data_IF_994491444885
#
_entry.id   IF_994491444885
#
_cell.length_a   1.000
_cell.length_b   1.000
_cell.length_c   1.000
_cell.angle_alpha   90.00
_cell.angle_beta   90.00
_cell.angle_gamma   90.00
#
_symmetry.space_group_name_H-M   'P 1'
#
loop_
_entity.id
_entity.type
_entity.pdbx_description
1 polymer ?
#
# COMPACT_ATOMS: atom_id res chain seq x y z
N UNK A 1 14.20 35.97 -15.18
CA UNK A 1 13.84 35.08 -14.84
C UNK A 1 13.09 33.99 -14.93
N UNK A 2 13.45 32.86 -15.55
CA UNK A 2 12.48 32.04 -17.10
C UNK A 2 11.41 31.34 -15.93
N UNK A 3 9.62 32.22 -16.48
CA UNK A 3 8.66 31.63 -15.89
C UNK A 3 8.57 30.02 -15.75
N UNK A 4 9.06 29.56 -17.44
CA UNK A 4 8.98 28.27 -17.80
C UNK A 4 9.34 26.96 -16.35
N UNK A 5 10.72 27.46 -16.34
CA UNK A 5 11.46 26.99 -15.37
C UNK A 5 11.11 26.95 -14.04
N UNK A 6 10.44 27.76 -13.66
CA UNK A 6 9.52 27.62 -12.21
C UNK A 6 8.39 26.61 -12.12
N UNK A 7 7.49 26.31 -13.23
CA UNK A 7 6.99 25.11 -12.86
C UNK A 7 6.88 24.09 -13.05
N UNK A 8 7.95 23.73 -14.03
CA UNK A 8 8.95 22.51 -14.31
C UNK A 8 9.78 21.80 -12.46
N UNK A 9 10.24 22.83 -11.75
CA UNK A 9 10.66 22.46 -10.26
C UNK A 9 9.24 22.18 -9.60
N UNK A 10 8.25 22.53 -9.66
CA UNK A 10 7.19 22.56 -8.80
C UNK A 10 6.16 21.39 -9.17
N UNK A 11 6.62 20.94 -10.33
CA UNK A 11 6.06 19.50 -11.00
C UNK A 11 6.43 18.54 -10.25
N UNK A 12 8.08 18.59 -10.16
CA UNK A 12 8.92 17.18 -9.66
C UNK A 12 9.07 17.51 -8.32
N UNK A 13 9.38 18.56 -7.45
CA UNK A 13 8.72 19.32 -6.12
C UNK A 13 8.32 18.37 -5.25
N UNK A 14 6.84 18.04 -5.83
CA UNK A 14 5.45 17.62 -4.74
C UNK A 14 5.53 16.47 -4.74
N UNK A 15 6.25 15.15 -5.89
CA UNK A 15 5.62 13.92 -5.88
C UNK A 15 7.13 13.23 -5.25
N UNK A 16 8.09 13.80 -5.01
CA UNK A 16 9.24 13.45 -3.80
C UNK A 16 8.55 13.02 -2.69
N UNK A 17 8.29 14.07 -1.55
CA UNK A 17 7.66 13.64 -0.43
C UNK A 17 6.49 12.76 0.07
N UNK A 18 5.88 12.07 -0.54
CA UNK A 18 4.65 11.29 -0.72
C UNK A 18 5.06 9.94 -0.57
N UNK A 19 6.12 9.60 -0.34
CA UNK A 19 6.82 8.29 0.02
C UNK A 19 7.81 7.47 0.54
N UNK A 20 8.53 8.75 1.30
CA UNK A 20 9.45 8.53 2.68
C UNK A 20 8.48 8.06 3.16
N UNK A 21 8.91 6.82 3.80
CA UNK A 21 8.23 6.39 5.41
C UNK A 21 9.10 7.65 6.28
N UNK A 22 9.58 8.07 6.44
CA UNK A 22 9.83 9.81 7.12
C UNK A 22 9.02 10.95 7.27
N UNK A 23 7.90 11.05 6.65
CA UNK A 23 7.28 11.54 6.70
C UNK A 23 6.03 11.14 7.42
N UNK A 24 6.11 9.80 8.37
CA UNK A 24 5.34 9.21 9.25
C UNK A 24 5.60 10.44 10.73
N UNK A 25 5.34 11.39 10.73
CA UNK A 25 5.65 12.46 12.06
C UNK A 25 5.18 11.37 12.97
N UNK A 26 6.07 10.50 14.15
CA UNK A 26 6.34 10.09 14.63
C UNK A 26 5.40 11.34 15.91
N UNK A 27 3.82 10.88 15.99
CA UNK A 27 3.27 10.47 17.52
C UNK A 27 4.45 10.04 18.21
N UNK A 28 4.42 10.56 19.54
CA UNK A 28 5.78 9.71 20.37
C UNK A 28 4.66 8.80 21.01
N UNK A 29 3.25 8.83 20.31
CA UNK A 29 2.55 7.08 20.71
C UNK A 29 3.03 6.66 18.85
N UNK A 30 4.10 6.18 18.86
CA UNK A 30 4.96 5.10 17.82
C UNK A 30 4.05 4.08 18.05
N UNK A 31 2.87 4.16 17.68
CA UNK A 31 1.92 2.63 17.45
C UNK A 31 2.55 2.10 15.74
N UNK A 32 3.77 1.86 16.16
CA UNK A 32 4.43 0.88 15.49
C UNK A 32 4.05 -0.96 15.85
N UNK A 33 2.96 -1.27 15.33
CA UNK A 33 3.10 -2.65 15.35
C UNK A 33 3.93 -3.66 15.48
N UNK A 34 5.10 -3.03 16.43
CA UNK A 34 6.38 -3.54 16.94
C UNK A 34 6.53 -4.08 18.31
N UNK A 35 5.78 -5.17 18.49
CA UNK A 35 6.05 -5.37 20.17
C UNK A 35 4.95 -7.21 20.47
N UNK A 36 4.11 -7.08 19.72
CA UNK A 36 3.31 -8.75 19.79
C UNK A 36 3.39 -9.28 19.12
N UNK A 37 3.43 -10.74 19.59
CA UNK A 37 3.66 -11.97 18.79
C UNK A 37 2.99 -12.23 17.72
N UNK A 38 3.38 -11.52 16.41
CA UNK A 38 2.63 -12.22 15.29
C UNK A 38 1.35 -12.37 14.93
N UNK A 39 0.82 -11.30 16.00
CA UNK A 39 -0.54 -11.29 15.71
C UNK A 39 -1.49 -10.58 15.42
N UNK A 40 -2.28 -10.99 14.03
CA UNK A 40 -3.06 -10.15 13.38
C UNK A 40 -4.03 -9.38 14.01
N UNK A 41 -3.81 -7.56 14.32
CA UNK A 41 -5.05 -7.00 15.27
C UNK A 41 -6.12 -7.21 14.76
N UNK A 42 -6.68 -8.58 15.66
CA UNK A 42 -7.85 -8.82 15.48
C UNK A 42 -8.59 -10.23 15.74
N UNK A 43 -7.67 -10.97 16.15
CA UNK A 43 -7.62 -12.08 16.76
C UNK A 43 -7.28 -12.24 18.06
N UNK A 44 -7.88 -11.47 19.21
CA UNK A 44 -7.38 -10.81 20.50
C UNK A 44 -9.04 -11.90 20.97
N UNK A 45 -8.54 -12.90 20.92
CA UNK A 45 -9.72 -14.29 22.19
C UNK A 45 -10.81 -13.25 22.65
N UNK A 46 -10.99 -12.08 23.31
CA UNK A 46 -11.62 -11.25 23.82
C UNK A 46 -12.28 -10.26 23.62
N UNK A 47 -12.01 -9.51 22.34
CA UNK A 47 -12.51 -8.08 21.56
C UNK A 47 -13.34 -8.82 20.17
N UNK A 48 -14.52 -8.88 20.13
CA UNK A 48 -15.19 -9.01 18.70
C UNK A 48 -15.25 -7.53 17.99
N UNK A 49 -13.98 -7.41 16.77
CA UNK A 49 -14.47 -6.61 15.55
C UNK A 49 -14.66 -6.85 14.41
N UNK A 50 -15.62 -7.45 14.31
CA UNK A 50 -16.04 -7.68 12.59
C UNK A 50 -16.21 -6.09 11.77
N UNK A 51 -16.05 -4.87 12.42
CA UNK A 51 -15.68 -4.13 11.85
C UNK A 51 -14.43 -3.42 11.07
N UNK A 52 -13.53 -4.07 11.33
CA UNK A 52 -12.10 -4.50 10.62
C UNK A 52 -11.76 -5.45 9.58
N UNK A 53 -12.31 -6.67 9.57
CA UNK A 53 -11.94 -7.38 8.64
C UNK A 53 -12.08 -6.84 7.29
N UNK A 54 -12.79 -6.24 7.01
CA UNK A 54 -13.19 -5.97 5.18
C UNK A 54 -12.26 -4.67 4.96
N UNK A 55 -11.89 -3.71 6.10
CA UNK A 55 -10.83 -3.22 6.22
C UNK A 55 -9.61 -3.40 5.80
N UNK A 56 -9.15 -4.94 6.55
CA UNK A 56 -7.85 -5.22 6.50
C UNK A 56 -7.88 -5.84 5.55
N UNK A 57 -8.64 -6.75 4.88
CA UNK A 57 -8.75 -7.39 3.82
C UNK A 57 -8.79 -6.47 2.36
N UNK A 58 -9.25 -5.28 2.52
CA UNK A 58 -9.13 -4.27 1.28
C UNK A 58 -7.94 -3.62 1.11
N UNK A 59 -7.03 -3.82 2.64
CA UNK A 59 -6.01 -3.19 2.67
C UNK A 59 -4.26 -4.18 2.29
N UNK A 60 -4.82 -5.17 2.10
CA UNK A 60 -4.07 -6.83 1.99
C UNK A 60 -4.17 -6.75 0.54
N UNK A 61 -5.50 -6.64 -0.35
CA UNK A 61 -5.77 -6.94 -1.73
C UNK A 61 -5.02 -5.64 -2.17
N UNK A 62 -4.66 -4.53 -1.42
CA UNK A 62 -4.00 -3.52 -2.01
C UNK A 62 -2.44 -3.45 -2.05
N UNK A 63 -2.29 -4.04 -1.62
CA UNK A 63 -0.78 -4.84 -0.82
C UNK A 63 -0.30 -5.60 -2.21
N UNK A 64 -0.93 -6.70 -2.10
CA UNK A 64 -0.56 -7.53 -2.84
C UNK A 64 -1.17 -7.30 -4.83
N UNK A 65 -1.79 -6.33 -5.15
CA UNK A 65 -1.88 -5.68 -6.42
C UNK A 65 -0.74 -4.52 -6.80
N UNK A 66 -0.05 -4.27 -5.05
CA UNK A 66 0.88 -3.19 -5.13
C UNK A 66 2.01 -3.60 -5.65
N UNK A 67 2.10 -5.23 -5.01
CA UNK A 67 3.33 -6.05 -5.14
C UNK A 67 3.11 -6.43 -6.93
N UNK A 68 2.04 -6.47 -7.49
CA UNK A 68 1.55 -7.18 -8.65
C UNK A 68 2.18 -6.03 -9.87
N UNK A 69 1.78 -5.19 -9.77
CA UNK A 69 2.31 -3.83 -10.22
C UNK A 69 4.18 -3.32 -10.20
N UNK A 70 4.35 -3.88 -9.15
CA UNK A 70 5.51 -3.63 -8.98
C UNK A 70 6.99 -4.43 -9.57
N UNK A 71 6.36 -5.90 -9.21
CA UNK A 71 7.46 -6.52 -10.31
C UNK A 71 7.09 -6.96 -11.70
N UNK A 72 6.12 -6.88 -12.16
CA UNK A 72 5.43 -6.72 -13.64
C UNK A 72 5.82 -8.31 -13.91
N UNK A 73 5.95 -9.18 -13.09
CA UNK A 73 6.59 -10.25 -13.44
C UNK A 73 5.54 -11.54 -12.88
N UNK A 74 4.54 -12.33 -13.88
CA UNK A 74 3.56 -12.83 -13.58
C UNK A 74 4.32 -14.41 -13.16
N UNK A 75 5.45 -14.90 -13.16
CA UNK A 75 5.79 -16.07 -13.07
C UNK A 75 5.70 -15.98 -11.59
N UNK A 76 6.51 -14.86 -10.96
CA UNK A 76 6.25 -14.81 -9.27
C UNK A 76 5.35 -14.68 -8.78
N UNK A 77 4.17 -14.47 -9.16
CA UNK A 77 2.83 -14.28 -8.46
C UNK A 77 2.14 -15.82 -8.92
N UNK A 78 2.14 -16.56 -10.17
CA UNK A 78 2.49 -18.24 -9.93
C UNK A 78 2.86 -19.07 -9.34
N UNK A 79 3.91 -18.77 -8.73
CA UNK A 79 4.69 -19.17 -7.30
C UNK A 79 4.11 -18.97 -6.00
N UNK A 80 3.95 -17.49 -6.10
CA UNK A 80 2.74 -17.53 -4.91
C UNK A 80 1.37 -18.14 -4.44
N UNK A 81 0.99 -17.87 -5.49
CA UNK A 81 -0.50 -18.51 -5.66
C UNK A 81 -0.37 -20.21 -5.53
N UNK A 82 0.48 -20.84 -6.09
CA UNK A 82 0.77 -22.30 -5.57
C UNK A 82 0.96 -22.36 -3.97
N UNK A 83 1.59 -22.06 -3.78
CA UNK A 83 1.92 -22.07 -2.40
C UNK A 83 1.38 -21.19 -1.24
N UNK A 84 0.92 -19.58 -1.48
CA UNK A 84 0.09 -19.04 -0.60
C UNK A 84 -1.33 -19.03 -0.69
N UNK A 85 -1.82 -18.96 0.55
CA UNK A 85 -3.56 -19.18 0.09
C UNK A 85 -3.75 -17.57 0.09
N UNK A 86 -3.83 -16.70 -1.36
CA UNK A 86 -4.45 -15.68 -1.57
C UNK A 86 -5.82 -15.82 -0.56
N UNK A 87 -5.99 -14.36 0.02
CA UNK A 87 -7.34 -13.82 0.31
C UNK A 87 -8.13 -14.00 -0.58
N UNK A 88 -8.92 -14.97 -0.93
CA UNK A 88 -10.07 -15.07 -1.34
C UNK A 88 -10.68 -13.17 -1.53
N UNK A 89 -10.65 -12.79 -2.65
CA UNK A 89 -11.19 -11.37 -2.61
C UNK A 89 -12.73 -11.52 -2.31
N UNK A 90 -13.69 -12.24 -2.04
CA UNK A 90 -15.12 -12.57 -1.77
C UNK A 90 -15.91 -11.57 -1.44
N UNK A 91 -15.19 -10.94 0.15
CA UNK A 91 -15.95 -9.80 0.25
C UNK A 91 -15.53 -8.38 -0.09
N UNK A 92 -14.37 -8.13 -1.26
CA UNK A 92 -13.98 -6.76 -1.92
C UNK A 92 -14.82 -6.76 -3.15
N UNK A 93 -16.18 -5.67 -3.57
CA UNK A 93 -16.89 -5.82 -4.38
C UNK A 93 -15.57 -6.02 -5.72
N UNK A 94 -16.25 -6.43 -7.15
CA UNK A 94 -15.44 -6.12 -8.34
C UNK A 94 -15.53 -4.38 -8.60
N UNK A 95 -16.43 -3.60 -8.43
CA UNK A 95 -16.23 -2.29 -8.66
C UNK A 95 -15.22 -1.72 -7.44
N UNK A 96 -14.71 -2.15 -6.43
CA UNK A 96 -13.40 -1.74 -5.68
C UNK A 96 -12.30 -1.59 -6.54
N UNK A 97 -12.02 -2.94 -6.89
CA UNK A 97 -10.95 -3.58 -7.97
C UNK A 97 -10.22 -2.31 -8.71
N UNK A 98 -11.25 -1.78 -9.88
CA UNK A 98 -10.45 -0.57 -10.42
C UNK A 98 -9.98 0.45 -9.82
N UNK A 99 -10.30 0.35 -8.76
CA UNK A 99 -9.68 2.04 -7.40
C UNK A 99 -8.44 1.33 -7.16
N UNK A 100 -8.42 0.24 -6.61
CA UNK A 100 -7.45 -0.71 -5.72
C UNK A 100 -6.04 -0.48 -6.94
N UNK A 101 -6.30 -0.85 -7.80
CA UNK A 101 -4.99 -1.16 -9.38
C UNK A 101 -4.85 0.27 -9.63
N UNK A 102 -5.75 1.47 -9.86
CA UNK A 102 -5.29 2.17 -9.90
C UNK A 102 -4.52 3.05 -8.80
N UNK A 103 -4.94 2.82 -7.68
CA UNK A 103 -3.85 3.34 -7.08
C UNK A 103 -2.62 3.12 -6.90
N UNK A 104 -2.43 1.48 -6.39
CA UNK A 104 -1.17 0.17 -6.53
C UNK A 104 -0.89 1.05 -7.61
N UNK A 105 -0.89 0.83 -8.60
CA UNK A 105 -0.14 2.10 -10.34
C UNK A 105 0.62 2.94 -10.17
N UNK A 106 -0.21 3.79 -9.19
CA UNK A 106 0.35 5.30 -8.85
C UNK A 106 1.30 5.22 -7.80
N UNK A 107 1.34 4.40 -6.80
CA UNK A 107 2.49 4.19 -5.71
C UNK A 107 3.83 3.50 -6.70
N UNK A 108 3.48 2.41 -7.11
CA UNK A 108 5.12 2.13 -8.16
C UNK A 108 5.46 3.02 -8.90
N UNK A 109 4.40 3.90 -10.03
CA UNK A 109 5.27 4.61 -10.88
C UNK A 109 5.49 5.93 -10.15
N UNK A 110 5.53 6.49 -8.92
CA UNK A 110 6.42 7.42 -7.98
C UNK A 110 7.82 6.94 -7.63
N UNK A 111 7.74 5.91 -7.81
CA UNK A 111 9.37 5.08 -6.97
C UNK A 111 10.62 5.22 -7.57
N UNK A 112 11.24 6.17 -7.05
CA UNK A 112 12.23 6.43 -7.54
C UNK A 112 13.53 5.23 -7.96
N UNK A 113 14.68 5.15 -8.48
CA UNK A 113 15.35 3.77 -8.34
C UNK A 113 16.12 3.89 -7.34
N UNK A 114 16.66 3.23 -6.64
CA UNK A 114 17.40 3.04 -5.41
C UNK A 114 18.93 4.49 -5.91
N UNK A 115 19.03 5.05 -5.49
CA UNK A 115 20.00 6.17 -5.34
C UNK A 115 21.48 5.81 -3.95
N UNK A 116 20.96 5.01 -3.42
CA UNK A 116 21.82 5.48 -1.86
C UNK A 116 22.42 3.89 -1.63
N UNK A 117 22.73 3.28 -2.70
CA UNK A 117 23.99 2.02 -1.85
C UNK A 117 25.21 2.03 -3.12
N UNK A 118 26.04 2.38 -2.39
CA UNK A 118 27.24 2.04 -3.04
C UNK A 118 27.79 0.45 -3.57
N UNK A 119 26.87 -0.22 -3.75
CA UNK A 119 26.71 -1.62 -4.15
C UNK A 119 26.41 -2.17 -5.64
N UNK A 120 27.13 -2.56 -6.06
CA UNK A 120 26.75 -3.13 -7.53
C UNK A 120 25.40 -3.79 -7.52
N UNK A 121 25.22 -4.54 -6.75
CA UNK A 121 24.03 -5.52 -6.65
C UNK A 121 22.77 -4.46 -6.42
N UNK A 122 22.83 -3.39 -6.05
CA UNK A 122 21.71 -2.77 -5.96
C UNK A 122 21.52 -1.51 -6.51
N UNK A 123 22.45 -1.05 -7.46
CA UNK A 123 21.83 0.17 -8.19
C UNK A 123 21.58 -0.31 -9.06
N UNK A 124 20.13 0.72 -9.66
CA UNK A 124 19.21 0.46 -10.49
C UNK A 124 18.11 -0.51 -9.44
N UNK A 125 17.76 -0.75 -8.65
CA UNK A 125 16.91 -1.64 -8.45
C UNK A 125 16.06 -0.82 -7.77
N UNK A 126 14.49 -1.00 -7.38
CA UNK A 126 13.48 -0.34 -6.75
C UNK A 126 13.18 -1.08 -5.42
N UNK A 127 12.76 -0.20 -4.30
CA UNK A 127 11.96 -1.13 -3.21
C UNK A 127 10.76 -1.12 -3.34
N UNK A 128 10.63 -2.36 -3.84
CA UNK A 128 9.18 -2.58 -4.43
C UNK A 128 8.82 -3.40 -3.16
N UNK A 129 8.73 -3.91 -2.82
CA UNK A 129 8.87 -4.59 -1.42
C UNK A 129 8.48 -3.81 -0.15
N UNK A 130 9.56 -3.01 0.00
CA UNK A 130 9.52 -2.10 1.28
C UNK A 130 8.22 -0.63 1.31
N UNK A 131 8.18 -0.21 -0.35
CA UNK A 131 7.31 0.61 -0.68
C UNK A 131 5.82 0.27 -0.43
N UNK A 132 5.32 -1.21 -0.58
CA UNK A 132 4.04 -1.78 -0.48
C UNK A 132 3.91 -1.91 0.80
N UNK A 133 5.13 -2.53 1.57
CA UNK A 133 4.89 -2.32 3.12
C UNK A 133 4.42 -1.02 3.66
N UNK A 134 5.09 0.04 3.39
CA UNK A 134 5.11 1.53 3.83
C UNK A 134 3.41 1.66 3.22
N UNK A 135 3.09 0.91 2.13
CA UNK A 135 1.79 1.76 1.72
C UNK A 135 0.51 1.35 2.70
N UNK A 136 0.82 -0.19 2.53
CA UNK A 136 0.04 -1.31 3.52
C UNK A 136 -0.23 -0.38 5.00
N UNK A 137 1.08 0.31 5.32
CA UNK A 137 0.92 0.86 6.94
C UNK A 137 0.56 1.94 6.77
N UNK A 138 0.17 2.59 5.60
CA UNK A 138 0.00 3.75 5.43
C UNK A 138 -1.45 4.64 6.19
N UNK A 139 -1.36 5.74 6.55
CA UNK A 139 -2.65 6.13 6.81
C UNK A 139 -3.49 7.01 5.81
N UNK A 140 -3.09 7.01 4.82
CA UNK A 140 -3.48 7.29 3.47
C UNK A 140 -4.42 6.26 2.83
N UNK A 141 -3.88 4.88 2.91
CA UNK A 141 -4.35 3.69 2.95
C UNK A 141 -6.04 3.23 3.80
N UNK A 142 -5.34 3.60 4.88
CA UNK A 142 -6.69 3.62 6.05
C UNK A 142 -7.66 4.13 6.04
N UNK A 143 -7.84 5.55 5.52
CA UNK A 143 -8.33 6.80 5.17
C UNK A 143 -9.29 5.87 3.80
N UNK A 144 -8.81 5.57 2.97
CA UNK A 144 -9.12 5.02 1.62
C UNK A 144 -10.15 3.56 1.67
N UNK A 145 -9.45 2.73 2.77
CA UNK A 145 -10.77 1.74 2.87
C UNK A 145 -11.94 1.57 3.76
N UNK A 146 -11.54 2.64 4.90
CA UNK A 146 -12.29 3.49 6.02
C UNK A 146 -13.63 3.85 5.25
N UNK A 147 -13.11 4.75 4.19
CA UNK A 147 -14.29 5.48 3.16
C UNK A 147 -14.81 4.25 2.64
N UNK A 148 -14.62 3.05 1.89
CA UNK A 148 -14.89 2.35 1.32
C UNK A 148 -16.09 1.16 2.01
N UNK A 149 -15.77 0.84 2.66
CA UNK A 149 -16.17 -0.02 3.81
C UNK A 149 -17.40 0.97 4.37
N UNK A 150 -17.42 2.01 4.32
CA UNK A 150 -18.45 3.14 4.63
C UNK A 150 -19.72 3.28 3.73
N UNK A 151 -19.10 2.77 2.21
CA UNK A 151 -20.12 2.98 0.68
C UNK A 151 -20.64 1.92 0.96
N UNK A 152 -19.50 0.78 1.42
CA UNK A 152 -19.98 -0.67 0.87
C UNK A 152 -20.78 -1.06 1.91
N UNK A 153 -20.93 -0.42 3.44
CA UNK A 153 -22.40 -0.68 4.11
C UNK A 153 -23.63 -0.19 4.14
N UNK A 154 -23.32 1.14 3.37
CA UNK A 154 -24.71 1.90 2.86
C UNK A 154 -25.51 1.09 1.63
N UNK A 155 -25.30 0.10 0.93
CA UNK A 155 -25.50 -0.33 -0.27
C UNK A 155 -24.82 0.55 -1.62
N UNK A 156 -23.67 1.30 -1.11
CA UNK A 156 -23.77 2.32 -2.16
C UNK A 156 -22.40 1.98 -3.25
N UNK A 157 -21.66 0.38 -2.94
CA UNK A 157 -20.94 -0.02 -3.56
C UNK A 157 -21.15 -1.71 -3.34
N UNK A 158 -21.84 -2.45 -4.51
CA UNK A 158 -22.26 -3.59 -4.62
C UNK A 158 -21.03 -4.28 -5.04
#
# INVERSE_FOLDING_TARGET
>A
MDIRLVKTALATGVILTIFSCSSIKGSTDLNTYYGDAFFYPGYSKNKPSPKNGWVIEYKENAFFDCLFQGYKNDSIFKLIQKEDSFINADNIPMTLWSKIKSDSKKIIQGLPAAEYYDDELTKNKKHISQTCLCYFASRELDSIAKRAYKEYTKGQIK
#
